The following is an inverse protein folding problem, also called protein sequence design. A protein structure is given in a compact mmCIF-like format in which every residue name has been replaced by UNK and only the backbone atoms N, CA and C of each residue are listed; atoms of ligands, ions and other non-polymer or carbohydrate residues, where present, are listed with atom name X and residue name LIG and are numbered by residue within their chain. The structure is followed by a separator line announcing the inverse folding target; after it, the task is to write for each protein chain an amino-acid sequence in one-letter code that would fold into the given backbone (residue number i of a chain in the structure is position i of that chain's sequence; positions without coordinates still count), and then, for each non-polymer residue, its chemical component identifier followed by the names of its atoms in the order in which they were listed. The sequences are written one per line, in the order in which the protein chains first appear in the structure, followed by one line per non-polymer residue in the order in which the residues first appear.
data_IF_317652685338
#
_entry.id   IF_317652685338
#
_cell.length_a   1.000
_cell.length_b   1.000
_cell.length_c   1.000
_cell.angle_alpha   90.00
_cell.angle_beta   90.00
_cell.angle_gamma   90.00
#
_symmetry.space_group_name_H-M   'P 1'
#
loop_
_entity.id
_entity.type
_entity.pdbx_description
1 polymer ?
#
# COMPACT_ATOMS: atom_id res chain seq x y z
N UNK A 1 -9.27 8.88 -13.75
CA UNK A 1 -8.32 8.90 -13.13
C UNK A 1 -7.89 10.49 -12.49
N UNK A 2 -7.33 10.15 -10.74
CA UNK A 2 -7.15 11.57 -9.97
C UNK A 2 -5.53 11.17 -9.44
N UNK A 3 -5.37 12.73 -10.01
CA UNK A 3 -3.96 12.63 -9.41
C UNK A 3 -3.82 13.25 -8.23
N UNK A 4 -2.90 13.09 -7.61
CA UNK A 4 -2.62 13.18 -5.77
C UNK A 4 -1.14 13.99 -5.70
N UNK A 5 -1.13 14.92 -6.01
CA UNK A 5 0.09 16.16 -6.26
C UNK A 5 1.36 15.34 -7.18
N UNK A 6 1.77 14.22 -6.88
CA UNK A 6 3.06 13.92 -7.19
C UNK A 6 2.99 13.36 -8.56
N UNK A 7 3.50 13.33 -9.82
CA UNK A 7 2.96 12.90 -11.29
C UNK A 7 2.65 11.78 -11.52
N UNK A 8 3.21 11.14 -10.89
CA UNK A 8 2.97 9.47 -10.70
C UNK A 8 2.03 9.17 -9.89
N UNK A 9 1.71 9.69 -8.97
CA UNK A 9 0.78 9.67 -7.52
C UNK A 9 -0.99 9.45 -9.02
N UNK A 10 -1.06 8.45 -9.15
CA UNK A 10 -2.44 8.29 -10.29
C UNK A 10 -2.84 6.92 -10.41
N UNK A 11 -3.98 7.12 -10.21
CA UNK A 11 -4.98 5.71 -10.35
C UNK A 11 -5.74 5.58 -11.65
N UNK A 12 -5.44 5.61 -12.45
CA UNK A 12 -6.15 5.33 -14.01
C UNK A 12 -6.89 4.18 -14.55
N UNK A 13 -7.67 4.07 -15.30
CA UNK A 13 -8.52 2.57 -15.96
C UNK A 13 -8.69 1.69 -14.64
N UNK A 14 -8.69 2.25 -13.07
CA UNK A 14 -8.95 0.89 -12.47
C UNK A 14 -7.85 0.52 -12.09
N UNK A 15 -6.13 1.03 -12.23
CA UNK A 15 -4.72 0.93 -11.99
C UNK A 15 -4.43 1.24 -11.55
N UNK A 16 -3.51 1.06 -10.12
CA UNK A 16 -2.92 1.77 -9.90
C UNK A 16 -3.10 1.98 -8.07
N UNK A 17 -4.17 1.12 -7.84
CA UNK A 17 -5.40 1.47 -6.71
C UNK A 17 -3.92 1.31 -5.46
N UNK A 18 -4.27 1.71 -4.39
CA UNK A 18 -3.75 1.15 -3.07
C UNK A 18 -3.63 -0.54 -2.70
N UNK A 19 -5.17 -0.86 -2.59
CA UNK A 19 -5.69 -2.09 -2.33
C UNK A 19 -5.39 -2.85 -3.47
N UNK A 20 -5.29 -2.74 -4.49
CA UNK A 20 -4.02 -3.68 -5.01
C UNK A 20 -3.01 -4.09 -5.12
N UNK A 21 -2.22 -3.07 -4.74
CA UNK A 21 -1.27 -3.44 -4.04
C UNK A 21 -0.71 -3.84 -2.69
N UNK A 22 -1.96 -3.83 -2.12
CA UNK A 22 -1.81 -4.11 -0.80
C UNK A 22 -1.96 -5.84 -0.48
N UNK A 23 -3.14 -6.34 -1.22
CA UNK A 23 -3.24 -7.56 -1.82
C UNK A 23 -2.18 -8.45 -2.43
N UNK A 24 -1.86 -7.64 -3.34
CA UNK A 24 -0.40 -8.29 -3.77
C UNK A 24 0.73 -8.31 -2.48
N UNK A 25 1.19 -7.72 -2.37
CA UNK A 25 1.81 -7.46 -0.99
C UNK A 25 1.32 -9.24 -0.01
N UNK A 26 0.46 -8.52 0.46
CA UNK A 26 -0.11 -10.03 1.30
C UNK A 26 -0.27 -11.32 0.99
N UNK A 27 -0.68 -11.85 -0.69
CA UNK A 27 -0.61 -13.01 -1.47
C UNK A 27 0.92 -13.04 -1.29
N UNK A 28 2.10 -12.04 -1.12
CA UNK A 28 3.00 -12.45 -1.08
C UNK A 28 3.87 -12.64 0.27
N UNK A 29 3.26 -12.89 1.10
CA UNK A 29 3.34 -13.12 2.78
C UNK A 29 4.10 -12.12 3.13
N UNK A 30 3.80 -10.62 2.62
CA UNK A 30 4.65 -9.32 3.11
C UNK A 30 3.87 -8.70 4.27
N UNK A 31 3.90 -7.89 5.38
CA UNK A 31 3.38 -7.68 6.25
C UNK A 31 3.22 -6.45 6.24
N UNK A 32 1.93 -5.86 6.27
CA UNK A 32 1.14 -4.55 5.79
C UNK A 32 0.77 -4.00 6.64
N UNK A 33 1.06 -2.63 7.33
CA UNK A 33 0.39 -1.43 8.42
C UNK A 33 -0.65 -0.95 7.18
N UNK A 34 -2.14 -0.84 8.22
CA UNK A 34 -3.12 0.08 7.93
C UNK A 34 -2.63 1.43 7.49
N UNK A 35 -1.97 1.81 8.73
CA UNK A 35 -1.94 3.59 8.75
C UNK A 35 -0.52 3.68 8.73
N UNK A 36 0.32 4.91 8.28
CA UNK A 36 1.48 4.88 8.69
C UNK A 36 1.96 4.91 10.19
N UNK A 37 1.05 5.00 10.94
CA UNK A 37 1.53 5.44 12.49
C UNK A 37 1.92 3.58 13.21
N UNK A 38 1.36 2.81 12.21
CA UNK A 38 1.21 1.65 12.74
C UNK A 38 2.35 0.91 12.56
N UNK A 39 3.55 1.34 11.35
CA UNK A 39 4.13 1.02 10.94
C UNK A 39 5.59 0.08 12.04
N UNK A 40 5.71 0.62 12.89
CA UNK A 40 6.54 0.35 14.36
C UNK A 40 6.09 -0.79 14.36
N UNK A 41 4.61 -1.30 14.89
CA UNK A 41 4.22 -2.37 15.40
C UNK A 41 4.12 -3.58 14.53
N UNK A 42 4.44 -3.54 13.33
CA UNK A 42 3.95 -4.18 12.47
C UNK A 42 5.14 -4.84 12.18
N UNK A 43 6.17 -4.08 12.00
CA UNK A 43 7.74 -4.00 11.82
C UNK A 43 8.37 -5.01 13.08
N UNK A 44 7.81 -4.96 14.39
CA UNK A 44 8.08 -5.51 15.60
C UNK A 44 7.27 -6.96 15.68
N UNK A 45 6.36 -7.23 14.84
CA UNK A 45 5.59 -8.32 14.85
C UNK A 45 6.13 -8.92 13.56
N UNK A 46 6.98 -8.60 12.81
CA UNK A 46 7.04 -9.04 11.58
C UNK A 46 8.67 -9.92 11.79
N UNK A 47 9.38 -9.57 12.64
CA UNK A 47 10.84 -10.32 13.53
C UNK A 47 10.37 -11.05 14.70
#
# INVERSE_FOLDING_TARGET
GRRMGHAGAIVSGGKGTAEAKIAAFKDAGIHVAQTPSEMADVLLQAM
#
